data_IF_967545770648
#
_entry.id   IF_967545770648
#
_cell.length_a   1.000
_cell.length_b   1.000
_cell.length_c   1.000
_cell.angle_alpha   90.00
_cell.angle_beta   90.00
_cell.angle_gamma   90.00
#
_symmetry.space_group_name_H-M   'P 1'
#
loop_
_entity.id
_entity.type
_entity.pdbx_description
1 polymer ?
#
# COMPACT_ATOMS: atom_id res chain seq x y z
N UNK A 1 19.49 19.77 -19.20
CA UNK A 1 18.87 19.12 -18.24
C UNK A 1 17.14 19.17 -19.19
N UNK A 2 16.82 18.21 -19.22
CA UNK A 2 15.21 17.87 -19.70
C UNK A 2 14.29 17.72 -18.76
N UNK A 3 13.76 18.91 -18.51
CA UNK A 3 12.61 19.14 -17.21
C UNK A 3 11.53 18.40 -17.39
N UNK A 4 10.64 17.40 -16.83
CA UNK A 4 9.95 16.33 -17.57
C UNK A 4 8.79 17.63 -17.75
N UNK A 5 8.27 17.40 -18.96
CA UNK A 5 7.06 17.65 -19.19
C UNK A 5 6.14 17.58 -18.19
N UNK A 6 5.18 18.46 -17.67
CA UNK A 6 4.21 18.14 -16.45
C UNK A 6 3.00 18.08 -17.75
N UNK A 7 1.97 16.77 -17.16
CA UNK A 7 0.61 16.55 -17.88
C UNK A 7 0.03 17.98 -17.94
N UNK A 8 -0.30 18.88 -16.90
CA UNK A 8 -0.67 20.14 -17.07
C UNK A 8 -0.14 21.11 -17.61
N UNK A 9 0.83 20.97 -17.71
CA UNK A 9 1.38 21.99 -19.09
C UNK A 9 1.20 22.00 -20.01
N UNK A 10 1.18 20.39 -20.86
CA UNK A 10 0.45 20.44 -21.89
C UNK A 10 -1.04 20.11 -22.72
N UNK A 11 -1.74 20.29 -21.35
CA UNK A 11 -3.03 20.16 -21.68
C UNK A 11 -2.99 21.60 -21.54
N UNK A 12 -2.98 22.62 -20.65
CA UNK A 12 -2.96 24.15 -20.55
C UNK A 12 -2.19 24.42 -22.45
N UNK A 13 -1.26 23.81 -22.71
CA UNK A 13 -1.30 24.17 -24.05
C UNK A 13 -1.99 24.08 -25.45
N UNK A 14 -2.41 22.50 -25.05
CA UNK A 14 -3.78 22.02 -26.16
C UNK A 14 -4.71 23.04 -25.79
N UNK A 15 -5.34 23.20 -24.64
CA UNK A 15 -6.58 24.86 -24.57
C UNK A 15 -6.42 25.69 -25.20
N UNK A 16 -4.83 26.19 -25.25
CA UNK A 16 -4.44 27.46 -25.62
C UNK A 16 -4.26 27.23 -27.53
N UNK A 17 -3.76 26.25 -28.23
CA UNK A 17 -3.44 26.18 -29.89
C UNK A 17 -4.72 25.44 -30.55
N UNK A 18 -5.72 24.88 -29.66
CA UNK A 18 -6.49 23.81 -30.69
C UNK A 18 -7.88 24.27 -29.93
N UNK A 19 -8.93 24.72 -30.77
CA UNK A 19 -10.18 24.70 -30.13
C UNK A 19 -11.05 23.47 -29.67
N UNK A 20 -11.72 23.75 -28.24
CA UNK A 20 -12.07 22.86 -27.47
C UNK A 20 -13.05 21.82 -28.15
N UNK A 21 -13.49 22.32 -29.02
CA UNK A 21 -14.52 21.58 -30.50
C UNK A 21 -13.33 20.69 -31.28
N UNK A 22 -12.43 20.87 -31.42
CA UNK A 22 -11.64 20.14 -32.75
C UNK A 22 -11.37 18.41 -32.56
N UNK A 23 -11.42 17.97 -33.41
CA UNK A 23 -11.00 16.59 -33.01
C UNK A 23 -9.26 16.24 -32.99
N UNK A 24 -8.55 17.02 -33.13
CA UNK A 24 -7.37 17.53 -32.63
C UNK A 24 -7.31 17.50 -31.59
N UNK A 25 -7.85 18.21 -30.98
CA UNK A 25 -7.88 18.81 -29.13
C UNK A 25 -8.21 17.32 -28.87
N UNK A 26 -9.49 16.34 -29.06
CA UNK A 26 -9.63 15.41 -28.29
C UNK A 26 -8.72 14.26 -28.78
N UNK A 27 -8.28 14.07 -29.62
CA UNK A 27 -7.24 12.89 -29.84
C UNK A 27 -6.12 13.37 -29.63
N UNK A 28 -5.28 14.79 -28.78
CA UNK A 28 -4.34 15.23 -28.59
C UNK A 28 -4.51 14.92 -26.87
N UNK A 29 -5.64 15.48 -26.72
CA UNK A 29 -5.92 15.70 -25.20
C UNK A 29 -5.98 14.55 -24.48
N UNK A 30 -6.65 12.78 -25.48
CA UNK A 30 -6.29 11.70 -24.83
C UNK A 30 -5.19 10.96 -24.43
N UNK A 31 -3.95 11.61 -25.16
CA UNK A 31 -2.78 11.13 -24.68
C UNK A 31 -1.62 11.77 -23.57
N UNK A 32 -2.61 12.49 -23.46
CA UNK A 32 -1.83 13.29 -21.83
C UNK A 32 -2.41 12.63 -20.49
N UNK A 33 -1.40 12.39 -19.55
CA UNK A 33 -1.67 11.66 -18.67
C UNK A 33 -2.68 12.62 -17.87
N UNK A 34 -3.61 12.36 -17.26
CA UNK A 34 -4.29 13.32 -16.49
C UNK A 34 -3.74 12.75 -14.88
N UNK A 35 -3.71 13.97 -14.00
CA UNK A 35 -2.74 13.60 -12.87
C UNK A 35 -3.57 12.67 -11.92
N UNK A 36 -5.13 12.33 -11.98
CA UNK A 36 -5.30 11.25 -11.61
C UNK A 36 -4.97 9.61 -11.90
N UNK A 37 -4.67 9.73 -13.23
CA UNK A 37 -4.15 8.70 -13.87
C UNK A 37 -2.88 7.82 -13.51
N UNK A 38 -1.81 8.80 -12.86
CA UNK A 38 -0.65 8.49 -12.14
C UNK A 38 -1.32 8.17 -10.48
N UNK A 39 -2.05 8.45 -10.19
CA UNK A 39 -2.84 7.98 -8.33
C UNK A 39 -3.58 6.89 -8.33
N UNK A 40 -3.98 6.46 -9.70
CA UNK A 40 -4.56 5.48 -10.30
C UNK A 40 -3.76 4.02 -11.02
N UNK A 41 -2.71 4.00 -11.92
CA UNK A 41 -1.77 3.84 -11.68
C UNK A 41 -0.63 3.21 -10.32
N UNK A 42 -0.61 4.02 -9.75
CA UNK A 42 0.31 3.95 -8.35
C UNK A 42 -0.43 3.36 -7.85
N UNK A 43 -1.97 3.20 -7.67
CA UNK A 43 -2.92 1.97 -6.94
C UNK A 43 -2.92 0.88 -7.49
N UNK A 44 -2.80 0.47 -8.70
CA UNK A 44 -2.58 -0.93 -9.32
C UNK A 44 -1.02 -1.42 -9.18
N UNK A 45 -0.46 -0.29 -9.11
CA UNK A 45 1.49 -1.20 -8.96
C UNK A 45 1.22 -1.75 -7.65
N UNK A 46 0.92 -0.81 -6.62
CA UNK A 46 1.04 -1.16 -5.29
C UNK A 46 0.19 -2.53 -5.02
N UNK A 47 -0.70 -2.40 -5.64
CA UNK A 47 -1.80 -4.10 -5.47
C UNK A 47 -0.86 -5.11 -5.74
N UNK A 48 -0.16 -4.89 -7.32
CA UNK A 48 0.54 -5.91 -7.70
C UNK A 48 1.60 -6.74 -6.68
N UNK A 49 2.25 -5.40 -6.42
CA UNK A 49 3.88 -5.32 -5.28
C UNK A 49 2.98 -6.27 -4.33
N UNK A 50 1.89 -5.44 -3.38
CA UNK A 50 1.49 -6.10 -2.89
C UNK A 50 1.23 -8.05 -2.69
N UNK A 51 0.49 -8.45 -4.15
CA UNK A 51 0.61 -10.19 -4.36
C UNK A 51 1.79 -10.62 -4.47
N UNK A 52 3.54 -9.66 -5.38
CA UNK A 52 3.84 -10.56 -5.76
C UNK A 52 4.64 -11.03 -3.92
N UNK A 53 4.85 -10.10 -3.10
CA UNK A 53 5.36 -9.92 -1.94
C UNK A 53 4.89 -10.78 -1.16
N UNK A 54 3.43 -11.49 -1.24
CA UNK A 54 2.81 -12.32 -0.30
C UNK A 54 3.16 -13.82 -1.14
N UNK A 55 3.51 -13.80 -1.87
CA UNK A 55 4.05 -15.19 -2.77
C UNK A 55 5.54 -15.52 -2.43
N UNK A 56 6.09 -14.36 -2.29
CA UNK A 56 7.76 -14.45 -1.97
C UNK A 56 8.05 -14.37 -0.16
N UNK A 57 6.43 -14.56 0.37
CA UNK A 57 6.80 -14.93 2.20
C UNK A 57 7.19 -13.33 2.53
N UNK A 58 7.15 -12.22 1.87
CA UNK A 58 7.22 -10.62 2.56
C UNK A 58 5.81 -10.28 3.08
N UNK A 59 5.25 -10.94 4.00
CA UNK A 59 4.37 -10.40 4.80
C UNK A 59 3.95 -9.02 5.20
N UNK A 60 5.28 -8.77 5.63
CA UNK A 60 5.60 -7.56 6.44
C UNK A 60 4.67 -6.10 5.84
N UNK A 61 5.55 -5.95 5.07
CA UNK A 61 5.91 -5.15 3.31
C UNK A 61 4.15 -5.75 2.73
N UNK A 62 4.23 -6.50 2.22
CA UNK A 62 2.73 -6.90 1.64
C UNK A 62 1.88 -6.58 1.96
N UNK A 63 1.69 -6.43 4.02
CA UNK A 63 0.42 -5.81 4.46
C UNK A 63 0.31 -4.54 4.17
N UNK A 64 1.40 -3.86 4.43
CA UNK A 64 2.00 -2.24 4.19
C UNK A 64 1.42 -1.78 2.83
N UNK A 65 1.87 -1.94 1.73
CA UNK A 65 1.58 -2.17 0.37
C UNK A 65 -0.21 -2.16 0.11
N UNK A 66 -0.44 -3.75 0.24
CA UNK A 66 -1.82 -3.30 0.40
C UNK A 66 -2.71 -2.62 1.19
N UNK A 67 -2.57 -2.19 2.21
CA UNK A 67 -3.05 -1.63 2.99
C UNK A 67 -3.06 0.44 2.47
N UNK A 68 -1.62 0.47 1.96
CA UNK A 68 -1.97 1.72 0.94
C UNK A 68 -2.47 1.60 -0.13
N UNK A 69 -2.96 0.49 -1.13
CA UNK A 69 -3.33 0.32 -2.01
C UNK A 69 -4.84 0.64 -1.92
N UNK A 70 -5.28 0.29 -1.05
CA UNK A 70 -6.81 0.32 -0.28
C UNK A 70 -7.10 1.77 0.24
N UNK A 71 -6.35 2.33 0.66
CA UNK A 71 -6.75 3.73 1.46
C UNK A 71 -6.52 4.72 0.09
N UNK A 72 -5.70 4.53 -1.12
CA UNK A 72 -5.46 5.58 -2.38
C UNK A 72 -6.72 5.33 -3.15
N UNK A 73 -6.92 4.18 -3.46
CA UNK A 73 -8.24 3.42 -4.49
C UNK A 73 -9.29 4.66 -4.20
N UNK A 74 -9.66 5.03 -5.45
CA UNK A 74 -11.21 6.11 -5.09
C UNK A 74 -12.24 5.35 -5.07
N UNK A 75 -13.33 6.12 -4.06
CA UNK A 75 -14.50 6.19 -3.55
C UNK A 75 -15.77 5.54 -4.63
N UNK A 76 -15.27 5.63 -5.48
CA UNK A 76 -16.06 4.79 -7.22
C UNK A 76 -15.52 3.38 -7.54
N UNK A 77 -14.22 2.89 -7.20
CA UNK A 77 -13.87 1.88 -7.06
C UNK A 77 -14.07 0.37 -6.34
N UNK A 78 -15.49 0.36 -5.95
CA UNK A 78 -16.11 -0.58 -4.14
C UNK A 78 -15.49 -1.86 -4.77
N UNK A 79 -15.24 -2.47 -6.20
CA UNK A 79 -14.96 -4.01 -6.09
C UNK A 79 -13.48 -3.64 -6.22
N UNK A 80 -12.38 -2.91 -6.42
CA UNK A 80 -10.93 -2.77 -6.39
C UNK A 80 -10.68 -2.86 -4.75
N UNK A 81 -11.25 -2.17 -4.14
CA UNK A 81 -11.41 -2.10 -2.57
C UNK A 81 -11.58 -3.19 -1.73
N UNK A 82 -12.64 -3.78 -2.19
CA UNK A 82 -13.15 -5.12 -1.42
C UNK A 82 -11.70 -6.46 -2.44
N UNK A 83 -11.30 -6.41 -3.62
CA UNK A 83 -10.15 -7.03 -3.80
C UNK A 83 -8.82 -6.93 -2.71
N UNK A 84 -8.65 -5.83 -2.64
CA UNK A 84 -7.57 -5.09 -1.61
C UNK A 84 -8.04 -5.77 -0.23
N UNK A 85 -9.20 -5.54 0.32
CA UNK A 85 -9.27 -6.26 1.21
C UNK A 85 -9.31 -7.73 1.89
N UNK A 86 -9.96 -8.52 0.54
CA UNK A 86 -9.82 -9.55 0.28
C UNK A 86 -8.09 -10.29 1.20
N UNK A 87 -7.20 -9.43 0.29
CA UNK A 87 -5.79 -9.99 -0.10
C UNK A 87 -5.43 -9.36 1.54
N UNK A 88 -5.25 -8.41 2.03
CA UNK A 88 -5.39 -8.02 3.10
C UNK A 88 -5.26 -8.70 4.50
N UNK A 89 -6.69 -9.20 4.31
CA UNK A 89 -7.16 -9.60 5.76
C UNK A 89 -6.52 -11.69 5.26
N UNK A 90 -5.89 -11.94 4.17
CA UNK A 90 -5.16 -13.05 4.52
C UNK A 90 -3.74 -12.85 4.49
N UNK A 91 -3.48 -12.09 4.43
CA UNK A 91 -1.58 -11.73 4.58
C UNK A 91 -1.88 -11.23 6.31
N UNK A 92 -2.75 -10.98 6.64
CA UNK A 92 -2.76 -10.61 8.42
C UNK A 92 -2.92 -11.59 8.99
N UNK A 93 -3.84 -12.78 8.48
CA UNK A 93 -4.43 -13.91 8.53
C UNK A 93 -2.56 -15.19 8.57
N UNK A 94 -2.04 -14.65 7.86
CA UNK A 94 -0.90 -15.50 7.67
C UNK A 94 0.36 -14.74 8.76
N UNK A 95 0.25 -13.33 8.81
CA UNK A 95 1.15 -12.64 10.19
C UNK A 95 0.66 -13.36 11.82
N UNK A 96 -0.59 -13.74 11.80
CA UNK A 96 -1.25 -14.34 12.74
C UNK A 96 -1.51 -13.13 13.68
N UNK A 97 -2.42 -12.00 13.07
CA UNK A 97 -2.60 -10.63 14.25
C UNK A 97 -4.37 -11.26 13.09
N UNK A 98 -5.06 -10.41 13.62
CA UNK A 98 -6.76 -10.95 13.56
C UNK A 98 -7.37 -9.42 13.54
N UNK A 99 -7.52 -8.96 12.21
CA UNK A 99 -8.13 -8.12 11.55
C UNK A 99 -9.35 -7.71 12.66
N UNK A 100 -9.72 -6.31 12.76
CA UNK A 100 -10.90 -6.16 13.20
C UNK A 100 -12.08 -5.84 13.05
N UNK A 101 -12.72 -6.26 11.38
CA UNK A 101 -13.38 -6.75 11.12
C UNK A 101 -13.77 -7.90 10.75
N UNK A 102 -14.77 -8.13 11.46
CA UNK A 102 -14.99 -9.78 11.70
C UNK A 102 -15.89 -10.57 11.10
N UNK A 103 -15.58 -10.28 9.37
CA UNK A 103 -16.62 -10.83 8.39
C UNK A 103 -16.45 -12.11 7.44
N UNK A 104 -15.80 -12.89 8.46
CA UNK A 104 -15.60 -14.31 7.50
C UNK A 104 -15.54 -14.93 8.49
N UNK A 105 -16.42 -16.16 8.63
CA UNK A 105 -15.82 -17.68 9.26
C UNK A 105 -14.96 -18.01 9.00
N UNK A 106 -13.79 -17.66 8.85
CA UNK A 106 -12.73 -17.88 8.51
C UNK A 106 -11.67 -17.37 9.41
N UNK A 107 -11.87 -16.03 9.48
CA UNK A 107 -11.44 -15.38 11.05
C UNK A 107 -11.35 -16.11 12.22
N UNK A 108 -12.87 -16.10 12.48
CA UNK A 108 -13.10 -16.84 13.78
C UNK A 108 -12.84 -18.02 13.86
N UNK A 109 -12.44 -19.23 12.76
CA UNK A 109 -11.86 -20.08 12.88
C UNK A 109 -10.53 -20.47 13.58
N UNK A 110 -9.50 -18.94 13.03
CA UNK A 110 -7.92 -18.74 13.15
C UNK A 110 -8.02 -18.27 14.57
N UNK A 111 -9.11 -17.25 15.14
CA UNK A 111 -9.19 -16.64 16.30
C UNK A 111 -9.34 -17.90 17.32
N UNK A 112 -10.11 -18.83 16.80
CA UNK A 112 -10.58 -19.66 18.44
C UNK A 112 -9.28 -20.81 18.23
N UNK A 113 -8.53 -21.05 17.32
CA UNK A 113 -7.31 -22.09 17.05
C UNK A 113 -7.67 -23.73 16.60
N UNK A 114 -9.33 -23.44 16.06
CA UNK A 114 -9.72 -25.06 15.64
C UNK A 114 -9.24 -25.63 14.37
N UNK A 115 -8.54 -26.81 14.18
CA UNK A 115 -7.81 -27.11 12.75
C UNK A 115 -9.37 -27.45 12.00
N UNK A 116 -10.04 -28.49 12.81
CA UNK A 116 -10.93 -29.10 11.88
C UNK A 116 -12.18 -28.18 11.28
N UNK A 117 -12.66 -27.03 12.44
CA UNK A 117 -13.42 -25.92 11.72
C UNK A 117 -13.11 -25.02 10.52
N UNK A 118 -11.73 -25.16 10.56
CA UNK A 118 -11.30 -24.44 9.49
C UNK A 118 -10.89 -25.28 8.52
N UNK A 119 -10.67 -26.81 8.32
CA UNK A 119 -10.62 -27.77 7.37
C UNK A 119 -12.44 -27.79 7.02
N UNK A 120 -13.06 -28.17 7.33
CA UNK A 120 -15.04 -27.76 7.10
C UNK A 120 -15.04 -26.13 6.00
N UNK A 121 -14.43 -24.93 6.93
CA UNK A 121 -14.90 -24.27 6.25
C UNK A 121 -13.91 -23.98 4.99
N UNK A 122 -12.71 -24.31 4.95
CA UNK A 122 -12.00 -24.39 3.30
C UNK A 122 -12.57 -25.44 2.65
N UNK A 123 -12.90 -26.67 2.83
CA UNK A 123 -13.83 -27.30 1.93
C UNK A 123 -15.19 -26.55 1.44
N UNK A 124 -15.48 -25.99 2.11
CA UNK A 124 -17.21 -25.27 1.82
C UNK A 124 -16.52 -24.01 0.72
N UNK A 125 -15.54 -23.35 1.10
CA UNK A 125 -15.60 -22.46 0.09
C UNK A 125 -14.14 -22.64 -1.05
N UNK A 126 -13.91 -23.77 -1.46
CA UNK A 126 -12.41 -24.18 -2.30
C UNK A 126 -13.23 -23.63 -3.57
N UNK A 127 -14.24 -23.11 -4.27
CA UNK A 127 -14.51 -23.27 -5.61
C UNK A 127 -14.39 -21.72 -5.52
N UNK A 128 -14.83 -20.74 -4.62
CA UNK A 128 -14.47 -19.18 -4.32
C UNK A 128 -13.06 -18.52 -4.38
N UNK A 129 -12.28 -19.71 -3.48
CA UNK A 129 -10.69 -19.79 -3.28
C UNK A 129 -10.28 -19.56 -4.26
N UNK A 130 -10.45 -20.82 -5.23
CA UNK A 130 -9.72 -21.27 -6.75
C UNK A 130 -10.43 -20.30 -7.71
N UNK A 131 -11.26 -19.61 -7.48
CA UNK A 131 -11.30 -18.46 -8.65
C UNK A 131 -10.85 -17.29 -8.05
N UNK A 132 -10.11 -17.17 -6.83
CA UNK A 132 -9.55 -15.77 -6.17
C UNK A 132 -8.04 -16.05 -6.22
N UNK A 133 -7.56 -17.56 -6.88
CA UNK A 133 -6.00 -17.78 -6.73
C UNK A 133 -5.30 -17.68 -5.25
N UNK A 134 -6.21 -17.65 -4.55
CA UNK A 134 -5.65 -18.05 -2.99
C UNK A 134 -5.57 -19.01 -1.85
N UNK A 135 -5.55 -20.15 -2.86
CA UNK A 135 -5.81 -21.53 -2.25
C UNK A 135 -4.36 -22.13 -1.63
N UNK A 136 -3.68 -21.40 -2.16
CA UNK A 136 -1.99 -21.94 -1.62
C UNK A 136 -1.49 -21.09 -0.76
N UNK A 137 -2.05 -19.76 -0.26
CA UNK A 137 -1.86 -19.16 1.16
C UNK A 137 -2.71 -19.52 1.95
N UNK A 138 -4.26 -20.44 1.89
CA UNK A 138 -5.32 -20.56 2.68
C UNK A 138 -4.18 -22.07 3.42
N UNK A 139 -3.81 -22.51 1.96
CA UNK A 139 -3.28 -24.22 2.72
C UNK A 139 -2.04 -23.79 3.78
N UNK A 140 -1.45 -22.67 3.73
CA UNK A 140 -0.13 -22.36 4.46
C UNK A 140 -0.98 -21.90 5.86
N UNK A 141 -1.75 -21.56 6.03
CA UNK A 141 -2.24 -21.00 7.45
C UNK A 141 -2.61 -22.05 8.22
N UNK A 142 -1.95 -23.09 8.28
CA UNK A 142 -2.33 -24.22 9.31
C UNK A 142 -1.22 -24.60 10.46
N UNK A 143 -0.13 -23.87 10.20
CA UNK A 143 0.54 -23.20 11.13
C UNK A 143 0.31 -22.11 11.89
N UNK A 144 0.06 -21.33 11.33
CA UNK A 144 -0.29 -20.21 12.08
C UNK A 144 -2.09 -20.14 12.98
N UNK A 145 -2.86 -21.32 12.29
CA UNK A 145 -4.04 -21.72 13.72
C UNK A 145 -3.00 -22.27 14.74
N UNK A 146 -2.17 -23.03 14.15
CA UNK A 146 -1.55 -23.85 15.23
C UNK A 146 -1.29 -22.64 16.51
N UNK A 147 -0.47 -21.51 15.85
CA UNK A 147 0.53 -20.64 16.73
C UNK A 147 -0.57 -19.46 17.43
N UNK A 148 -1.54 -19.34 16.92
CA UNK A 148 -2.87 -18.48 17.46
C UNK A 148 -3.33 -19.69 18.94
N UNK A 149 -3.79 -20.31 18.30
CA UNK A 149 -4.47 -21.41 19.53
C UNK A 149 -3.86 -21.55 20.66
N UNK A 150 -2.04 -21.74 20.24
CA UNK A 150 -0.96 -21.69 21.48
C UNK A 150 -1.15 -20.04 22.28
N UNK A 151 -0.75 -19.45 21.60
CA UNK A 151 -0.65 -18.21 22.10
C UNK A 151 -2.26 -17.81 22.91
N UNK A 152 -3.08 -18.29 22.88
CA UNK A 152 -4.61 -18.34 23.75
C UNK A 152 -4.38 -19.19 24.69
N UNK A 153 -4.07 -20.28 24.60
CA UNK A 153 -3.96 -20.93 25.59
C UNK A 153 -2.29 -21.08 26.51
N UNK A 154 -1.41 -19.63 26.38
CA UNK A 154 -0.50 -19.43 27.46
C UNK A 154 -1.18 -18.50 27.84
N UNK A 155 -1.51 -17.36 27.60
CA UNK A 155 -2.34 -16.52 28.56
C UNK A 155 -3.73 -17.01 29.02
N UNK A 156 -4.26 -18.01 28.21
CA UNK A 156 -5.06 -18.53 29.55
C UNK A 156 -5.09 -19.63 30.55
N UNK A 157 -3.67 -19.67 30.75
CA UNK A 157 -3.12 -20.91 31.72
C UNK A 157 -1.94 -20.58 32.26
N UNK A 158 -1.66 -20.36 33.55
CA UNK A 158 -0.50 -20.18 33.79
C UNK A 158 0.47 -21.54 34.11
N UNK A 159 -0.11 -22.77 34.22
CA UNK A 159 0.64 -23.77 33.92
C UNK A 159 -0.43 -25.09 33.11
N UNK A 160 0.42 -25.77 32.33
CA UNK A 160 -0.82 -26.72 31.30
C UNK A 160 -0.06 -27.90 31.00
N UNK A 161 -0.78 -29.12 30.98
CA UNK A 161 -0.08 -30.40 30.77
C UNK A 161 -0.10 -30.56 29.21
N UNK A 162 1.37 -31.12 28.83
CA UNK A 162 1.31 -31.51 27.34
C UNK A 162 0.16 -32.13 26.79
N UNK A 163 -0.44 -32.76 27.25
CA UNK A 163 -1.51 -33.90 26.66
C UNK A 163 -2.78 -33.57 26.73
N UNK A 164 -3.04 -32.05 27.50
CA UNK A 164 -3.94 -31.15 27.49
C UNK A 164 -3.99 -30.28 26.40
N UNK A 165 -2.48 -29.93 25.89
CA UNK A 165 -2.29 -29.23 24.84
C UNK A 165 -2.42 -29.69 23.84
N UNK A 166 -2.72 -30.99 23.89
CA UNK A 166 -2.71 -31.68 22.25
C UNK A 166 -3.85 -32.18 22.38
N UNK A 167 -4.92 -32.46 22.73
CA UNK A 167 -6.40 -32.19 23.02
C UNK A 167 -6.80 -31.02 22.54
N UNK A 168 -6.54 -30.32 23.18
CA UNK A 168 -7.30 -28.43 22.59
C UNK A 168 -6.62 -28.26 21.24
N UNK A 169 -5.73 -28.55 20.56
CA UNK A 169 -5.23 -28.69 19.15
C UNK A 169 -5.50 -29.39 18.83
N UNK A 170 -6.31 -30.63 18.90
CA UNK A 170 -6.81 -31.71 18.33
C UNK A 170 -5.84 -32.13 16.89
N UNK A 171 -4.30 -32.41 17.16
CA UNK A 171 -3.33 -32.98 16.66
C UNK A 171 -3.74 -34.55 16.75
N UNK A 172 -4.03 -34.62 14.99
CA UNK A 172 -4.42 -36.00 14.59
C UNK A 172 -3.03 -36.95 14.70
N UNK A 173 -1.83 -36.77 15.43
CA UNK A 173 -1.01 -37.54 15.23
C UNK A 173 -0.40 -38.44 15.89
N UNK A 174 0.55 -39.95 15.36
CA UNK A 174 0.13 -41.06 16.59
C UNK A 174 1.05 -40.69 17.67
N UNK A 175 1.68 -40.11 18.23
CA UNK A 175 2.25 -39.55 19.56
C UNK A 175 2.08 -38.22 19.57
N UNK A 176 0.59 -37.68 20.27
CA UNK A 176 0.71 -36.77 19.96
C UNK A 176 1.19 -35.70 21.11
N UNK A 177 2.16 -36.01 22.29
CA UNK A 177 2.81 -35.25 23.41
C UNK A 177 4.18 -35.18 23.01
N UNK A 178 4.63 -35.83 21.75
CA UNK A 178 5.94 -35.56 21.36
C UNK A 178 5.86 -34.24 20.47
N UNK A 179 4.62 -34.56 19.63
CA UNK A 179 4.67 -33.33 18.58
C UNK A 179 4.10 -31.82 19.28
N UNK A 180 3.31 -32.09 20.34
CA UNK A 180 3.09 -31.22 21.17
C UNK A 180 4.44 -30.02 22.02
N UNK A 181 5.55 -31.08 22.52
CA UNK A 181 6.35 -30.62 23.13
C UNK A 181 7.22 -29.96 21.77
N UNK A 182 7.58 -30.25 20.13
CA UNK A 182 8.01 -29.89 19.63
C UNK A 182 7.55 -28.42 18.84
N UNK A 183 6.19 -28.27 18.92
CA UNK A 183 5.27 -27.31 18.60
C UNK A 183 5.49 -25.95 19.97
N UNK A 184 5.38 -26.42 21.29
CA UNK A 184 5.76 -25.39 22.28
C UNK A 184 7.13 -25.25 22.12
N UNK A 185 8.03 -26.14 21.77
CA UNK A 185 9.84 -25.89 22.14
C UNK A 185 9.79 -24.95 20.56
N UNK A 186 9.54 -25.04 19.55
CA UNK A 186 9.52 -24.06 18.48
C UNK A 186 8.96 -22.81 18.38
N UNK A 187 8.16 -22.34 19.07
CA UNK A 187 7.13 -21.62 19.75
C UNK A 187 7.60 -20.14 20.17
N UNK A 188 8.61 -21.35 21.40
CA UNK A 188 9.28 -20.38 22.31
C UNK A 188 10.76 -19.99 21.72
N UNK A 189 11.05 -20.78 21.40
CA UNK A 189 12.12 -20.36 20.18
C UNK A 189 12.25 -19.67 19.61
N UNK A 190 11.18 -19.27 18.94
CA UNK A 190 10.47 -18.62 17.79
C UNK A 190 10.38 -16.86 18.41
N UNK A 191 10.29 -16.92 19.57
CA UNK A 191 9.68 -16.06 20.58
C UNK A 191 8.16 -15.15 20.59
N UNK A 192 7.10 -16.21 20.11
CA UNK A 192 6.11 -16.23 19.92
C UNK A 192 5.30 -16.62 21.23
N UNK A 193 5.91 -16.92 22.54
CA UNK A 193 5.44 -17.09 23.72
C UNK A 193 6.08 -17.12 24.79
N UNK A 194 5.97 -16.24 25.52
CA UNK A 194 7.13 -16.74 26.54
C UNK A 194 6.35 -17.85 27.99
N UNK A 195 7.03 -18.66 27.67
CA UNK A 195 6.77 -19.79 28.34
C UNK A 195 8.42 -20.83 29.00
N UNK A 196 8.43 -21.46 29.75
CA UNK A 196 9.42 -22.75 29.87
C UNK A 196 8.41 -23.62 30.05
N UNK A 197 9.08 -25.06 29.67
CA UNK A 197 9.19 -25.99 29.29
C UNK A 197 9.81 -27.20 30.50
N UNK A 198 8.81 -27.47 31.64
CA UNK A 198 9.33 -28.36 32.02
C UNK A 198 9.22 -29.94 31.83
N UNK A 199 10.39 -30.62 31.75
CA UNK A 199 10.08 -31.79 31.21
C UNK A 199 9.76 -32.89 32.06
N UNK A 200 10.46 -32.84 33.12
CA UNK A 200 10.02 -33.32 34.32
C UNK A 200 8.70 -33.65 34.88
N UNK A 201 8.02 -32.81 34.90
CA UNK A 201 6.43 -32.95 35.38
C UNK A 201 5.73 -32.61 33.83
N UNK A 202 5.83 -33.07 32.44
CA UNK A 202 5.57 -32.73 30.72
C UNK A 202 4.28 -31.49 30.90
N UNK A 203 4.86 -30.22 31.89
CA UNK A 203 4.05 -29.50 31.24
C UNK A 203 4.85 -27.96 31.05
N UNK A 204 4.04 -27.12 30.67
CA UNK A 204 4.76 -25.50 30.14
C UNK A 204 4.03 -24.91 30.79
N UNK A 205 4.66 -24.14 31.78
CA UNK A 205 4.84 -23.00 32.69
C UNK A 205 4.96 -21.96 31.68
N UNK A 206 3.72 -21.02 31.67
CA UNK A 206 3.47 -19.67 31.05
C UNK A 206 4.42 -18.72 31.92
N UNK A 207 5.32 -17.20 31.92
CA UNK A 207 5.85 -16.65 32.40
C UNK A 207 4.43 -15.56 32.58
N UNK A 208 4.05 -15.13 33.42
CA UNK A 208 3.40 -13.97 33.66
C UNK A 208 3.64 -12.77 33.55
N UNK A 209 2.87 -11.93 32.54
CA UNK A 209 2.83 -10.86 31.26
C UNK A 209 2.94 -9.86 33.16
N UNK A 210 4.52 -9.61 32.51
CA UNK A 210 5.10 -8.12 33.47
C UNK A 210 4.30 -7.06 33.30
N UNK A 211 4.42 -6.04 34.60
CA UNK A 211 3.80 -4.52 34.02
C UNK A 211 4.50 -3.90 32.79
N UNK A 212 3.63 -3.81 31.40
CA UNK A 212 4.09 -3.77 30.23
C UNK A 212 4.86 -2.07 30.23
N UNK A 213 4.44 -1.25 31.10
CA UNK A 213 4.46 -0.03 32.08
C UNK A 213 5.84 0.35 31.86
N UNK A 214 6.90 -0.46 33.19
CA UNK A 214 8.10 -0.31 33.58
C UNK A 214 9.36 -0.78 32.48
N UNK A 215 8.52 -1.47 31.25
CA UNK A 215 9.57 -1.66 30.48
C UNK A 215 9.90 -0.70 29.22
N UNK A 216 10.54 -0.63 28.22
CA UNK A 216 10.77 0.03 27.28
C UNK A 216 9.71 0.62 26.15
N UNK A 217 8.97 -0.22 26.02
CA UNK A 217 8.03 -1.00 24.94
C UNK A 217 7.16 0.31 24.66
N UNK A 218 6.65 0.85 25.84
CA UNK A 218 5.69 1.74 26.09
C UNK A 218 6.22 2.80 25.08
N UNK A 219 7.26 3.56 25.48
CA UNK A 219 8.19 4.19 24.73
C UNK A 219 8.49 4.23 23.11
N UNK A 220 9.26 2.83 23.03
CA UNK A 220 8.91 2.56 21.73
C UNK A 220 7.87 2.66 20.64
N UNK A 221 6.54 2.56 21.38
CA UNK A 221 5.55 2.46 20.39
C UNK A 221 5.20 3.97 20.53
N UNK A 222 5.73 4.86 21.39
CA UNK A 222 5.16 6.23 21.19
C UNK A 222 6.16 7.01 20.52
N UNK A 223 7.08 6.46 20.54
CA UNK A 223 8.74 7.36 19.92
C UNK A 223 7.83 6.71 17.80
N UNK A 224 7.36 5.42 17.48
CA UNK A 224 6.71 5.31 16.29
C UNK A 224 5.86 6.55 16.00
N UNK A 225 4.54 5.97 16.71
CA UNK A 225 3.36 6.60 16.76
C UNK A 225 4.16 8.76 16.39
N UNK A 226 5.08 9.58 17.35
CA UNK A 226 5.47 10.75 16.93
C UNK A 226 6.51 10.72 15.65
N UNK A 227 7.35 9.68 14.79
CA UNK A 227 7.77 9.42 14.13
C UNK A 227 6.60 10.01 12.81
N UNK A 228 5.75 9.08 13.05
CA UNK A 228 4.80 8.85 11.81
C UNK A 228 3.70 10.33 11.79
N UNK A 229 3.76 10.91 12.97
CA UNK A 229 2.96 12.63 13.04
C UNK A 229 3.55 13.49 12.59
N UNK A 230 5.19 13.53 12.88
CA UNK A 230 6.24 14.32 12.14
C UNK A 230 5.96 14.45 10.90
N UNK A 231 6.25 13.09 10.06
CA UNK A 231 6.39 12.81 8.95
C UNK A 231 4.92 13.49 8.23
N UNK A 232 3.98 13.00 8.60
CA UNK A 232 2.64 13.79 8.18
C UNK A 232 2.21 15.19 8.41
N UNK A 233 3.06 15.70 9.64
CA UNK A 233 3.18 17.35 9.53
C UNK A 233 4.20 17.87 8.26
N UNK A 234 5.37 16.98 8.00
CA UNK A 234 6.42 17.58 7.68
C UNK A 234 5.85 17.32 5.86
N UNK A 235 4.80 16.17 5.60
CA UNK A 235 4.43 15.78 4.04
C UNK A 235 3.40 17.10 3.80
N UNK A 236 2.35 17.61 5.20
CA UNK A 236 1.50 18.42 5.03
C UNK A 236 1.84 19.90 4.59
N UNK A 237 3.14 19.89 5.37
CA UNK A 237 3.92 21.17 4.76
C UNK A 237 4.20 21.14 3.49
N UNK A 238 5.11 20.48 2.90
CA UNK A 238 5.08 20.41 1.72
C UNK A 238 4.17 20.19 0.83
N UNK A 239 3.12 20.28 1.01
CA UNK A 239 2.17 20.00 0.09
C UNK A 239 1.30 21.91 -0.21
N UNK A 240 1.21 21.90 1.66
CA UNK A 240 1.22 23.75 1.58
C UNK A 240 2.05 24.82 0.68
N UNK A 241 2.42 24.14 0.86
CA UNK A 241 3.78 24.84 -0.42
C UNK A 241 3.76 24.58 -1.82
N UNK A 242 2.71 24.87 -2.61
CA UNK A 242 2.77 25.14 -3.86
C UNK A 242 3.96 25.01 -4.40
N UNK A 243 4.65 24.49 -5.40
CA UNK A 243 5.96 24.57 -6.09
C UNK A 243 5.99 26.16 -6.30
N UNK A 244 6.80 26.42 -6.11
CA UNK A 244 7.12 28.12 -5.95
C UNK A 244 7.24 28.76 -7.10
N UNK A 245 7.16 27.78 -7.97
CA UNK A 245 7.33 28.68 -10.09
C UNK A 245 5.72 28.34 -10.29
N UNK A 246 4.88 27.51 -9.74
CA UNK A 246 3.62 27.35 -10.86
C UNK A 246 2.68 29.00 -10.39
N UNK A 247 2.96 29.84 -10.04
CA UNK A 247 2.54 31.14 -10.39
C UNK A 247 3.08 32.35 -10.64
N UNK A 248 4.58 32.19 -10.83
CA UNK A 248 6.06 32.59 -11.57
C UNK A 248 6.25 31.70 -12.90
N UNK A 249 5.68 32.24 -14.04
CA UNK A 249 5.84 32.81 -15.20
C UNK A 249 4.50 32.69 -15.93
N UNK A 250 3.61 33.52 -15.86
CA UNK A 250 3.04 34.21 -16.74
C UNK A 250 4.07 35.60 -16.93
N UNK A 251 4.55 35.65 -18.47
CA UNK A 251 4.99 36.75 -18.76
C UNK A 251 4.25 38.20 -18.59
N UNK A 252 4.31 39.42 -17.85
CA UNK A 252 3.42 40.17 -17.56
C UNK A 252 2.90 40.95 -19.09
N UNK A 253 1.26 40.74 -19.59
CA UNK A 253 1.03 40.99 -20.49
C UNK A 253 1.36 41.91 -21.33
N UNK A 254 2.13 43.08 -20.11
CA UNK A 254 2.83 44.31 -20.61
C UNK A 254 4.19 43.70 -21.25
N UNK A 255 4.88 43.16 -20.57
CA UNK A 255 6.12 42.17 -21.74
C UNK A 255 6.13 41.70 -23.16
N UNK A 256 4.66 41.18 -22.84
CA UNK A 256 4.09 40.70 -24.24
C UNK A 256 4.39 41.45 -24.87
N UNK A 257 3.55 43.10 -24.59
CA UNK A 257 3.09 43.67 -25.43
C UNK A 257 4.64 44.55 -26.03
N UNK A 258 5.23 44.73 -24.93
CA UNK A 258 6.72 45.50 -25.56
C UNK A 258 7.77 44.21 -26.49
N UNK A 259 7.44 43.02 -26.45
CA UNK A 259 8.02 42.79 -27.66
C UNK A 259 7.67 42.48 -28.61
N UNK A 260 5.81 42.71 -28.95
CA UNK A 260 5.44 42.50 -29.98
C UNK A 260 5.61 44.69 -30.81
N UNK A 261 5.76 45.14 -30.24
CA UNK A 261 6.44 47.10 -30.48
C UNK A 261 7.45 46.64 -30.70
N UNK A 262 8.42 46.02 -30.15
CA UNK A 262 9.74 46.17 -30.42
C UNK A 262 9.97 45.42 -31.46
N UNK A 263 9.40 44.18 -31.77
CA UNK A 263 9.57 43.26 -33.20
C UNK A 263 8.66 44.30 -34.26
N UNK A 264 7.35 44.80 -33.99
CA UNK A 264 7.21 45.57 -35.34
C UNK A 264 8.22 46.55 -35.23
N UNK A 265 8.90 47.34 -34.88
CA UNK A 265 9.61 48.72 -34.38
C UNK A 265 10.82 48.17 -35.30
N UNK A 266 11.13 46.73 -35.17
CA UNK A 266 12.64 46.07 -35.73
C UNK A 266 11.80 45.91 -37.07
N UNK A 267 10.59 45.52 -37.60
CA UNK A 267 10.25 45.29 -38.69
C UNK A 267 10.12 46.26 -39.55
N UNK A 268 9.70 47.43 -39.19
CA UNK A 268 9.49 48.60 -39.77
C UNK A 268 11.12 49.12 -40.05
N UNK A 269 11.75 49.23 -39.39
CA UNK A 269 13.53 49.44 -39.26
C UNK A 269 13.83 48.81 -40.60
N UNK A 270 13.75 47.42 -40.83
CA UNK A 270 13.83 46.64 -41.60
C UNK A 270 13.19 46.59 -43.08
N UNK A 271 11.81 47.67 -43.06
CA UNK A 271 11.26 47.80 -44.35
C UNK A 271 11.55 48.72 -45.24
N UNK A 272 11.88 49.64 -44.32
CA UNK A 272 12.95 51.04 -44.71
C UNK A 272 13.89 51.36 -45.63
N UNK A 273 14.92 50.64 -45.04
CA UNK A 273 15.99 50.66 -46.23
C UNK A 273 15.90 49.23 -47.53
N UNK A 274 14.94 48.48 -47.47
CA UNK A 274 14.22 48.07 -48.55
C UNK A 274 13.95 48.87 -49.60
N UNK A 275 12.66 49.36 -49.06
CA UNK A 275 11.84 51.05 -49.93
C UNK A 275 12.91 51.42 -50.49
N UNK A 276 13.66 52.28 -49.72
CA UNK A 276 14.63 53.47 -50.40
C UNK A 276 15.69 52.26 -51.22
N UNK A 277 15.95 51.10 -51.13
CA UNK A 277 16.58 50.27 -52.31
C UNK A 277 15.50 50.29 -53.47
N UNK A 278 14.51 50.11 -53.48
CA UNK A 278 13.55 49.68 -54.63
C UNK A 278 13.33 51.25 -55.30
N UNK A 279 13.08 52.30 -54.44
CA UNK A 279 12.69 53.31 -54.90
C UNK A 279 13.82 53.74 -55.83
N UNK A 280 15.58 53.51 -55.65
CA UNK A 280 16.63 53.91 -55.73
C UNK A 280 16.66 53.78 -57.08
N UNK A 281 16.40 52.27 -57.32
CA UNK A 281 16.35 51.10 -59.21
C UNK A 281 14.87 51.91 -59.43
N UNK A 282 13.96 52.47 -59.44
CA UNK A 282 12.87 52.50 -59.90
C UNK A 282 13.09 53.97 -60.67
N UNK A 283 14.30 55.55 -59.85
CA UNK A 283 14.36 56.42 -60.53
C UNK A 283 15.60 56.37 -61.09
N UNK A 284 16.57 55.19 -61.11
CA UNK A 284 17.61 54.97 -61.82
C UNK A 284 17.42 54.80 -63.27
N UNK A 285 16.06 54.63 -64.14
CA UNK A 285 15.26 54.32 -65.21
C UNK A 285 14.18 55.06 -65.81
#
# INVERSE_FOLDING_TARGET
MRTKLNASVVSEFFNFALWTGSEAHSRLSSYVPKEDEHDMEFCRYLFYLGEIRTIQLEYTDAKESLLQAARKAPASALVFRIQCNKWAVIVHLLLGEIPERTVLELTNAVRIGDLELFKKIADKYTSTFTADRTNNLIVRRRHNIIRAGLRNISISYSRISLTDIAAKLRLDSPSPVADAECIVSKAIRDGAIDAMLDRASGSMVSKETGDIYSTNEPRAVLNSRIAFCLNMHNEAVRALRFPPNSHKEKESAEKRRERQQLESDVFEQNMTPRLDIITSQLENK
#
